data_IF_960692553667
#
_entry.id   IF_960692553667
#
_cell.length_a   1.000
_cell.length_b   1.000
_cell.length_c   1.000
_cell.angle_alpha   90.00
_cell.angle_beta   90.00
_cell.angle_gamma   90.00
#
_symmetry.space_group_name_H-M   'P 1'
#
loop_
_entity.id
_entity.type
_entity.pdbx_description
1 polymer ?
#
# COMPACT_ATOMS: atom_id res chain seq x y z
N UNK A 1 -22.64 -25.67 0.15
CA UNK A 1 -20.87 -26.60 0.11
C UNK A 1 -21.36 -25.80 -1.10
N UNK A 2 -20.63 -24.71 -1.48
CA UNK A 2 -20.28 -23.94 -2.94
C UNK A 2 -19.20 -25.16 -3.24
N UNK A 3 -19.55 -25.64 -4.90
CA UNK A 3 -18.41 -26.23 -5.19
C UNK A 3 -17.12 -25.46 -5.62
N UNK A 4 -16.03 -25.50 -5.02
CA UNK A 4 -14.90 -25.01 -6.07
C UNK A 4 -15.09 -24.80 -7.43
N UNK A 5 -15.79 -23.92 -8.04
CA UNK A 5 -15.30 -24.10 -9.53
C UNK A 5 -13.75 -23.33 -9.85
N UNK A 6 -13.19 -24.36 -10.33
CA UNK A 6 -11.79 -24.32 -10.64
C UNK A 6 -11.02 -23.50 -11.70
N UNK A 7 -10.62 -22.32 -11.37
CA UNK A 7 -10.92 -21.38 -12.31
C UNK A 7 -9.89 -22.01 -13.68
N UNK A 8 -10.73 -21.56 -15.41
CA UNK A 8 -10.24 -21.94 -15.73
C UNK A 8 -9.21 -21.31 -16.74
N UNK A 9 -8.01 -21.65 -16.50
CA UNK A 9 -6.92 -20.48 -16.74
C UNK A 9 -6.40 -20.94 -17.87
N UNK A 10 -6.64 -22.33 -18.87
CA UNK A 10 -6.48 -21.86 -20.33
C UNK A 10 -6.05 -21.23 -21.37
N UNK A 11 -5.26 -21.04 -22.10
CA UNK A 11 -5.05 -20.15 -22.64
C UNK A 11 -6.05 -19.76 -23.67
N UNK A 12 -7.02 -20.94 -24.38
CA UNK A 12 -8.03 -20.14 -25.23
C UNK A 12 -9.15 -19.86 -24.65
N UNK A 13 -9.52 -19.49 -22.85
CA UNK A 13 -10.58 -18.89 -22.51
C UNK A 13 -9.95 -17.72 -21.65
N UNK A 14 -8.96 -17.31 -21.77
CA UNK A 14 -7.95 -16.04 -21.85
C UNK A 14 -8.66 -15.07 -22.73
N UNK A 15 -7.66 -15.73 -23.67
CA UNK A 15 -7.75 -15.24 -25.27
C UNK A 15 -9.61 -14.65 -26.07
N UNK A 16 -10.28 -15.69 -25.25
CA UNK A 16 -12.19 -15.85 -25.68
C UNK A 16 -12.23 -14.61 -24.42
N UNK A 17 -12.15 -14.68 -23.67
CA UNK A 17 -12.51 -13.70 -22.20
C UNK A 17 -11.85 -11.82 -22.50
N UNK A 18 -11.04 -11.92 -23.24
CA UNK A 18 -10.34 -10.68 -23.81
C UNK A 18 -11.04 -10.17 -24.67
N UNK A 19 -12.00 -11.33 -25.74
CA UNK A 19 -12.27 -10.76 -26.88
C UNK A 19 -13.78 -10.80 -26.14
N UNK A 20 -14.41 -11.49 -25.81
CA UNK A 20 -15.82 -10.79 -25.09
C UNK A 20 -16.16 -9.42 -24.74
N UNK A 21 -14.76 -8.79 -24.29
CA UNK A 21 -15.11 -7.65 -23.87
C UNK A 21 -15.01 -6.58 -24.59
N UNK A 22 -14.44 -7.05 -26.20
CA UNK A 22 -14.31 -6.13 -27.03
C UNK A 22 -13.03 -5.35 -27.08
N UNK A 23 -11.83 -5.01 -25.93
CA UNK A 23 -10.77 -4.94 -26.17
C UNK A 23 -9.69 -5.13 -26.77
N UNK A 24 -9.40 -4.30 -27.51
CA UNK A 24 -7.83 -4.22 -27.80
C UNK A 24 -8.14 -4.59 -29.51
N UNK A 25 -6.82 -5.44 -30.37
CA UNK A 25 -6.63 -5.16 -31.23
C UNK A 25 -7.56 -6.63 -32.13
N UNK A 26 -7.46 -7.35 -33.35
CA UNK A 26 -8.19 -7.74 -33.66
C UNK A 26 -6.91 -9.36 -33.50
N UNK A 27 -7.33 -10.58 -33.15
CA UNK A 27 -6.17 -11.75 -33.22
C UNK A 27 -5.30 -11.47 -32.10
N UNK A 28 -5.61 -11.36 -31.16
CA UNK A 28 -5.22 -11.56 -29.31
C UNK A 28 -4.28 -12.66 -30.01
N UNK A 29 -2.98 -12.42 -29.46
CA UNK A 29 -2.36 -14.06 -28.58
C UNK A 29 -1.40 -13.69 -28.15
N UNK A 30 -0.94 -14.88 -27.58
CA UNK A 30 -0.63 -14.79 -26.03
C UNK A 30 0.96 -14.95 -25.62
N UNK A 31 1.78 -13.81 -25.35
CA UNK A 31 3.12 -13.10 -25.10
C UNK A 31 3.44 -13.60 -23.85
N UNK A 32 2.93 -14.08 -22.90
CA UNK A 32 3.40 -14.48 -21.16
C UNK A 32 2.89 -14.66 -20.35
N UNK A 33 3.08 -14.81 -18.89
CA UNK A 33 2.52 -15.44 -18.02
C UNK A 33 3.46 -15.30 -16.67
N UNK A 34 2.95 -13.93 -15.66
CA UNK A 34 3.59 -14.09 -14.87
C UNK A 34 2.58 -13.97 -13.55
N UNK A 35 2.99 -14.90 -12.42
CA UNK A 35 2.40 -15.37 -10.87
C UNK A 35 3.04 -13.77 -10.23
N UNK A 36 2.27 -13.00 -9.58
CA UNK A 36 1.96 -12.63 -8.51
C UNK A 36 1.94 -12.86 -7.31
N UNK A 37 1.96 -12.52 -5.87
CA UNK A 37 1.54 -12.92 -4.71
C UNK A 37 0.11 -13.60 -4.83
N UNK A 38 -1.15 -12.30 -5.17
CA UNK A 38 -2.10 -12.65 -5.24
C UNK A 38 -3.08 -12.86 -6.33
N UNK A 39 -2.39 -12.72 -7.53
CA UNK A 39 -2.74 -12.55 -9.09
C UNK A 39 -1.99 -13.96 -9.76
N UNK A 40 -2.90 -14.20 -10.96
CA UNK A 40 -1.97 -14.53 -12.08
C UNK A 40 -2.27 -13.79 -13.14
N UNK A 41 -1.30 -13.28 -13.81
CA UNK A 41 -1.18 -11.91 -14.72
C UNK A 41 -0.79 -12.72 -16.18
N UNK A 42 -1.41 -12.68 -17.30
CA UNK A 42 -1.64 -12.56 -18.79
C UNK A 42 -1.00 -11.88 -19.45
N UNK A 43 -0.05 -11.71 -20.05
CA UNK A 43 -0.06 -10.84 -21.15
C UNK A 43 -0.43 -11.04 -22.68
N UNK A 44 -1.38 -10.56 -23.00
CA UNK A 44 -2.22 -10.74 -24.41
C UNK A 44 -1.19 -9.24 -25.23
N UNK A 45 -0.66 -9.79 -26.67
CA UNK A 45 -0.25 -9.19 -27.64
C UNK A 45 -1.17 -8.95 -29.05
N UNK A 46 -0.93 -7.64 -29.13
CA UNK A 46 -2.03 -7.90 -30.61
C UNK A 46 -0.94 -6.97 -31.91
N UNK A 47 -1.17 -7.00 -33.15
CA UNK A 47 -0.18 -7.41 -33.76
C UNK A 47 -0.46 -5.20 -34.62
N UNK A 48 -1.61 -5.01 -34.39
CA UNK A 48 -2.13 -3.57 -34.61
C UNK A 48 -2.28 -2.87 -33.44
N UNK A 49 -2.21 -3.51 -31.97
CA UNK A 49 -2.31 -2.46 -31.05
C UNK A 49 -1.43 -2.59 -29.92
N UNK A 50 -1.51 -2.08 -28.76
CA UNK A 50 -0.81 -2.47 -27.38
C UNK A 50 -1.20 -3.42 -26.68
N UNK A 51 -0.36 -3.75 -26.30
CA UNK A 51 -0.58 -4.92 -25.52
C UNK A 51 -1.41 -5.30 -24.32
N UNK A 52 -2.23 -5.91 -23.65
CA UNK A 52 -2.80 -5.70 -22.29
C UNK A 52 -2.82 -7.00 -21.18
N UNK A 53 -2.68 -6.54 -20.18
CA UNK A 53 -2.50 -7.40 -18.52
C UNK A 53 -3.53 -7.95 -18.41
N UNK A 54 -4.03 -9.15 -18.61
CA UNK A 54 -5.50 -10.02 -17.93
C UNK A 54 -4.75 -10.73 -16.51
N UNK A 55 -5.45 -9.70 -15.55
CA UNK A 55 -5.38 -10.29 -13.76
C UNK A 55 -6.42 -10.98 -13.54
N UNK A 56 -6.17 -11.90 -13.06
CA UNK A 56 -6.49 -13.00 -12.31
C UNK A 56 -6.47 -13.48 -10.87
N UNK A 57 -6.87 -13.04 -9.98
CA UNK A 57 -7.02 -13.14 -8.90
C UNK A 57 -6.64 -14.84 -8.14
N UNK A 58 -6.04 -15.58 -7.49
CA UNK A 58 -5.79 -16.35 -6.83
C UNK A 58 -6.95 -17.11 -5.86
N UNK A 59 -7.70 -18.30 -6.27
CA UNK A 59 -8.69 -18.09 -5.51
C UNK A 59 -7.90 -18.37 -3.41
N UNK A 60 -9.22 -18.06 -2.78
CA UNK A 60 -8.55 -18.15 -1.73
C UNK A 60 -10.10 -18.96 -0.73
N UNK A 61 -9.36 -20.06 -0.31
CA UNK A 61 -10.11 -20.95 0.52
C UNK A 61 -11.68 -20.50 1.30
N UNK A 62 -11.14 -19.70 1.53
CA UNK A 62 -12.78 -19.24 2.77
C UNK A 62 -13.31 -17.23 2.13
N UNK A 63 -13.21 -16.88 0.37
CA UNK A 63 -13.74 -16.44 0.31
C UNK A 63 -14.84 -16.66 -0.44
N UNK A 64 -16.11 -16.32 -0.48
CA UNK A 64 -17.28 -15.99 -0.84
C UNK A 64 -16.49 -15.71 -2.15
N UNK A 65 -17.89 -16.28 -3.41
CA UNK A 65 -17.66 -15.23 -4.58
C UNK A 65 -18.41 -14.09 -4.59
N UNK A 66 -19.07 -13.23 -3.40
CA UNK A 66 -19.62 -11.99 -3.45
C UNK A 66 -18.33 -11.26 -3.13
N UNK A 67 -17.62 -12.03 -1.93
CA UNK A 67 -16.21 -11.33 -1.45
C UNK A 67 -15.18 -11.46 -2.72
N UNK A 68 -14.78 -12.43 -3.53
CA UNK A 68 -14.26 -11.96 -4.77
C UNK A 68 -14.67 -11.16 -5.32
N UNK A 69 -15.78 -10.86 -6.24
CA UNK A 69 -16.31 -10.04 -6.80
C UNK A 69 -15.98 -8.70 -6.47
N UNK A 70 -16.32 -8.84 -5.19
CA UNK A 70 -16.09 -7.36 -4.38
C UNK A 70 -15.02 -6.67 -4.29
N UNK A 71 -14.03 -7.62 -4.23
CA UNK A 71 -12.49 -7.28 -4.08
C UNK A 71 -11.75 -6.91 -4.73
N UNK A 72 -12.18 -7.54 -7.14
CA UNK A 72 -12.33 -6.84 -7.98
C UNK A 72 -12.57 -5.90 -8.53
N UNK A 73 -13.73 -5.84 -8.71
CA UNK A 73 -14.61 -4.43 -8.18
C UNK A 73 -14.08 -3.23 -7.31
N UNK A 74 -13.50 -3.72 -6.53
CA UNK A 74 -12.66 -2.25 -5.43
C UNK A 74 -11.59 -2.00 -6.33
N UNK A 75 -10.56 -2.68 -7.02
CA UNK A 75 -9.21 -2.65 -7.39
C UNK A 75 -9.92 -2.13 -9.01
N UNK A 76 -10.94 -2.33 -9.60
CA UNK A 76 -11.40 -1.40 -10.76
C UNK A 76 -11.80 -0.42 -10.68
N UNK A 77 -12.57 0.03 -9.46
CA UNK A 77 -12.85 1.27 -9.27
C UNK A 77 -11.92 2.02 -8.58
N UNK A 78 -10.82 1.84 -8.06
CA UNK A 78 -9.75 2.30 -7.72
C UNK A 78 -8.93 3.01 -8.88
N UNK A 79 -8.73 2.18 -10.12
CA UNK A 79 -8.25 2.10 -11.10
C UNK A 79 -8.72 3.64 -12.01
N UNK A 80 -10.02 2.97 -12.12
CA UNK A 80 -10.95 4.19 -12.66
C UNK A 80 -10.80 5.30 -12.10
N UNK A 81 -10.88 5.43 -10.32
CA UNK A 81 -10.50 6.69 -9.99
C UNK A 81 -9.69 7.46 -10.35
N UNK A 82 -8.02 6.66 -10.37
CA UNK A 82 -6.83 7.16 -10.27
C UNK A 82 -7.06 7.55 -12.05
N UNK A 83 -7.15 7.55 -12.67
CA UNK A 83 -7.45 7.28 -14.22
C UNK A 83 -8.36 9.12 -14.35
N UNK A 84 -9.59 9.05 -13.63
CA UNK A 84 -10.48 10.41 -13.66
C UNK A 84 -9.80 11.33 -12.97
N UNK A 85 -8.81 11.16 -12.17
CA UNK A 85 -7.91 12.29 -11.43
C UNK A 85 -6.81 12.73 -11.89
N UNK A 86 -6.27 11.93 -13.46
CA UNK A 86 -5.05 12.06 -13.93
C UNK A 86 -3.77 11.48 -13.29
N UNK A 87 -3.85 10.68 -12.32
CA UNK A 87 -2.65 10.09 -12.02
C UNK A 87 -2.47 9.18 -12.79
N UNK A 88 -1.11 9.41 -14.03
CA UNK A 88 -1.00 9.04 -14.74
C UNK A 88 0.63 7.30 -14.55
N UNK A 89 0.71 7.20 -13.13
CA UNK A 89 1.66 6.22 -12.60
C UNK A 89 1.04 5.14 -12.85
N UNK A 90 -0.98 5.13 -12.60
CA UNK A 90 -0.93 3.52 -12.68
C UNK A 90 -1.67 3.20 -14.15
N UNK A 91 -1.58 1.66 -14.25
CA UNK A 91 -2.14 1.41 -15.42
C UNK A 91 -3.71 2.08 -15.53
N UNK A 92 -4.13 1.65 -17.29
CA UNK A 92 -5.40 2.44 -17.44
C UNK A 92 -6.18 1.04 -17.37
N UNK A 93 -7.63 1.37 -16.74
CA UNK A 93 -8.25 0.19 -17.19
C UNK A 93 -8.88 0.17 -18.19
N UNK A 94 -8.71 -1.17 -18.85
CA UNK A 94 -9.40 -1.25 -20.37
C UNK A 94 -10.55 -1.99 -19.99
N UNK A 95 -10.95 -2.74 -18.83
CA UNK A 95 -12.16 -3.26 -18.83
C UNK A 95 -12.13 -4.54 -17.84
N UNK A 96 -13.24 -4.86 -17.37
CA UNK A 96 -13.01 -6.04 -16.12
C UNK A 96 -14.77 -7.07 -16.54
N UNK A 97 -14.48 -8.07 -16.06
CA UNK A 97 -15.27 -9.39 -15.92
C UNK A 97 -15.78 -9.06 -13.96
N UNK A 98 -16.90 -9.19 -13.72
CA UNK A 98 -17.49 -9.05 -12.52
C UNK A 98 -18.26 -10.15 -11.92
N UNK A 99 -18.32 -11.28 -12.90
CA UNK A 99 -19.15 -12.49 -12.70
C UNK A 99 -18.21 -13.54 -12.99
N UNK A 100 -18.56 -15.01 -12.23
CA UNK A 100 -18.19 -15.82 -12.50
C UNK A 100 -18.45 -16.68 -14.17
N UNK A 101 -19.87 -15.90 -14.32
CA UNK A 101 -20.29 -16.60 -15.90
C UNK A 101 -19.28 -15.69 -17.22
N UNK A 102 -18.20 -16.48 -17.43
CA UNK A 102 -16.96 -16.28 -18.25
C UNK A 102 -16.22 -17.11 -18.36
N UNK A 103 -15.54 -17.14 -19.60
CA UNK A 103 -14.43 -17.75 -19.90
C UNK A 103 -13.57 -18.66 -18.90
N UNK A 104 -13.03 -17.66 -18.74
CA UNK A 104 -11.89 -17.78 -17.23
C UNK A 104 -12.83 -18.58 -15.95
N UNK A 105 -13.75 -18.39 -15.84
CA UNK A 105 -14.92 -18.98 -14.53
C UNK A 105 -14.19 -18.03 -13.09
N UNK A 106 -14.10 -17.22 -13.50
CA UNK A 106 -13.45 -15.88 -12.73
C UNK A 106 -13.75 -14.66 -12.62
N UNK A 107 -13.85 -13.84 -11.80
CA UNK A 107 -13.52 -12.49 -12.22
C UNK A 107 -12.35 -11.94 -12.43
N UNK A 108 -11.90 -10.93 -13.17
CA UNK A 108 -10.96 -10.10 -13.58
C UNK A 108 -10.71 -9.24 -14.00
N UNK A 109 -9.68 -8.10 -13.97
CA UNK A 109 -9.65 -6.84 -14.45
C UNK A 109 -8.37 -6.79 -16.06
N UNK A 110 -8.99 -6.32 -16.80
CA UNK A 110 -7.97 -5.85 -18.03
C UNK A 110 -7.40 -4.38 -18.11
N UNK A 111 -5.82 -4.67 -18.17
CA UNK A 111 -5.05 -3.45 -17.96
C UNK A 111 -4.27 -3.22 -19.26
N UNK A 112 -3.83 -1.93 -19.25
CA UNK A 112 -2.90 -1.58 -20.63
C UNK A 112 -1.64 -1.99 -19.73
N UNK A 113 -0.71 -2.81 -20.88
CA UNK A 113 0.60 -3.69 -20.75
C UNK A 113 1.59 -2.27 -20.71
N UNK A 114 2.49 -2.34 -19.70
CA UNK A 114 3.28 -1.29 -19.33
C UNK A 114 4.70 -1.99 -19.75
N UNK A 115 5.41 -1.58 -20.80
CA UNK A 115 6.60 -2.70 -21.07
C UNK A 115 7.77 -1.48 -19.84
N UNK A 116 8.84 -2.72 -19.74
CA UNK A 116 10.14 -2.02 -18.73
C UNK A 116 10.07 -3.67 -17.81
N UNK A 117 10.56 -3.60 -16.68
CA UNK A 117 11.20 -4.50 -15.74
C UNK A 117 10.63 -3.82 -14.33
N UNK A 118 10.59 -4.63 -13.57
CA UNK A 118 10.34 -4.68 -11.98
C UNK A 118 11.53 -4.20 -11.30
N UNK A 119 11.33 -2.68 -10.48
CA UNK A 119 12.41 -2.44 -9.60
C UNK A 119 13.80 -3.31 -8.97
N UNK A 120 14.54 -3.41 -9.59
CA UNK A 120 15.32 -4.56 -8.39
C UNK A 120 15.83 -3.07 -7.46
N UNK A 121 16.19 -3.88 -6.28
CA UNK A 121 16.70 -2.74 -5.02
C UNK A 121 17.04 -3.59 -3.63
N UNK A 122 18.30 -3.64 -3.56
CA UNK A 122 18.64 -3.75 -2.21
C UNK A 122 19.29 -2.74 -1.69
N UNK A 123 20.69 -3.00 -0.31
CA UNK A 123 21.36 -2.06 0.27
C UNK A 123 22.05 -2.05 -0.56
N UNK A 124 22.63 -2.64 -2.00
CA UNK A 124 23.82 -1.58 -2.61
C UNK A 124 23.46 -1.92 -4.00
N UNK A 125 22.20 -1.98 -4.16
CA UNK A 125 21.47 -1.92 -5.38
C UNK A 125 19.88 -1.10 -5.42
N UNK A 126 19.63 -0.15 -6.71
CA UNK A 126 21.18 1.00 -7.24
C UNK A 126 21.83 1.47 -6.69
N UNK A 127 23.08 1.84 -7.38
CA UNK A 127 24.03 2.73 -6.54
C UNK A 127 23.69 4.40 -6.77
N UNK A 128 24.43 5.08 -6.12
CA UNK A 128 24.19 6.32 -6.33
C UNK A 128 25.19 7.22 -7.21
N UNK A 129 25.29 7.64 -7.80
CA UNK A 129 24.05 8.59 -7.58
C UNK A 129 22.14 8.02 -8.18
N UNK A 130 22.00 7.33 -9.19
CA UNK A 130 21.37 6.73 -9.61
C UNK A 130 19.82 6.30 -8.87
N UNK A 131 20.29 5.64 -7.52
CA UNK A 131 19.21 5.47 -6.33
C UNK A 131 18.76 6.69 -5.67
N UNK A 132 19.39 8.08 -5.67
CA UNK A 132 18.86 9.28 -5.47
C UNK A 132 17.87 9.92 -6.11
N UNK A 133 18.06 9.37 -6.94
CA UNK A 133 17.14 9.77 -8.22
C UNK A 133 15.95 9.18 -8.61
N UNK A 134 16.17 7.74 -8.27
CA UNK A 134 14.89 6.91 -8.27
C UNK A 134 14.23 7.47 -7.27
N UNK A 135 14.80 7.31 -5.91
CA UNK A 135 13.98 8.04 -5.11
C UNK A 135 13.18 9.00 -4.71
N UNK A 136 13.72 10.50 -5.54
CA UNK A 136 12.77 11.51 -5.94
C UNK A 136 12.29 11.31 -6.66
N UNK A 137 11.74 10.43 -8.12
CA UNK A 137 10.62 10.34 -8.57
C UNK A 137 9.76 9.33 -7.86
N UNK A 138 10.06 8.41 -6.95
CA UNK A 138 9.51 7.80 -6.28
C UNK A 138 8.53 8.73 -5.54
N UNK A 139 9.37 9.40 -4.79
CA UNK A 139 8.46 10.38 -3.64
C UNK A 139 7.85 11.80 -4.93
N UNK A 140 8.29 12.08 -5.77
CA UNK A 140 7.16 12.94 -6.69
C UNK A 140 5.99 11.88 -7.14
N UNK A 141 6.23 10.37 -7.31
CA UNK A 141 4.93 9.89 -7.54
C UNK A 141 4.01 9.87 -6.35
N UNK A 142 4.55 9.59 -5.40
CA UNK A 142 3.94 9.34 -3.75
C UNK A 142 2.96 10.59 -3.58
N UNK A 143 4.01 11.92 -3.74
CA UNK A 143 3.36 13.29 -3.28
C UNK A 143 2.25 13.72 -4.84
N UNK A 144 2.19 12.96 -5.65
CA UNK A 144 1.65 13.51 -6.92
C UNK A 144 -0.11 12.33 -6.53
N UNK A 145 0.07 11.49 -6.00
CA UNK A 145 -0.93 10.77 -6.01
C UNK A 145 -1.86 11.42 -4.75
N UNK A 146 -0.99 11.40 -3.49
CA UNK A 146 -1.63 12.34 -2.40
C UNK A 146 -2.29 13.91 -2.95
N UNK A 147 -1.56 14.61 -3.91
CA UNK A 147 -2.54 15.47 -4.15
C UNK A 147 -3.46 15.65 -4.90
N UNK A 148 -3.53 14.58 -6.24
CA UNK A 148 -4.59 14.67 -6.62
C UNK A 148 -5.40 13.99 -6.47
N UNK A 149 -5.34 12.87 -5.35
CA UNK A 149 -6.72 12.28 -4.56
C UNK A 149 -7.03 12.63 -3.09
N UNK A 150 -6.66 14.24 -2.81
CA UNK A 150 -6.49 15.08 -1.61
C UNK A 150 -7.90 15.22 -1.59
N UNK A 151 -9.18 14.97 -0.61
CA UNK A 151 -10.21 15.39 -0.19
C UNK A 151 -10.54 15.26 1.20
N UNK A 152 -11.75 16.22 1.13
CA UNK A 152 -12.48 15.95 2.83
C UNK A 152 -13.75 14.94 3.25
N UNK A 153 -13.74 13.98 4.17
CA UNK A 153 -14.59 13.60 4.59
C UNK A 153 -15.20 13.94 5.80
N UNK A 154 -16.37 13.05 6.10
CA UNK A 154 -17.18 13.71 7.45
C UNK A 154 -17.10 12.59 8.31
N UNK A 155 -15.86 11.73 8.13
CA UNK A 155 -14.91 10.95 9.29
C UNK A 155 -13.91 11.05 9.83
N UNK A 156 -13.12 11.59 10.53
CA UNK A 156 -12.08 11.98 11.38
C UNK A 156 -11.21 11.04 10.75
N UNK A 157 -10.10 11.34 11.44
CA UNK A 157 -8.48 10.14 11.49
C UNK A 157 -8.44 9.06 12.52
N UNK A 158 -9.35 9.67 13.47
CA UNK A 158 -9.57 8.59 15.06
C UNK A 158 -11.29 8.04 14.43
N UNK A 159 -11.55 8.17 14.23
CA UNK A 159 -13.07 7.40 13.95
C UNK A 159 -12.43 6.32 12.93
N UNK A 160 -12.09 7.00 11.83
CA UNK A 160 -11.85 5.78 10.83
C UNK A 160 -11.00 4.56 11.39
N UNK A 161 -9.42 5.31 12.13
CA UNK A 161 -8.95 4.33 12.83
C UNK A 161 -9.63 3.07 13.94
N UNK A 162 -10.40 3.79 14.85
CA UNK A 162 -10.79 3.26 16.52
C UNK A 162 -11.58 2.15 15.50
N UNK A 163 -12.36 2.25 14.27
CA UNK A 163 -13.38 1.41 13.30
C UNK A 163 -12.62 0.20 12.88
N UNK A 164 -11.68 0.36 12.08
CA UNK A 164 -10.94 -0.60 11.80
C UNK A 164 -10.08 -1.44 12.77
N UNK A 165 -9.18 -1.03 14.24
CA UNK A 165 -9.35 -1.55 15.58
C UNK A 165 -10.56 -2.44 16.13
N UNK A 166 -10.98 -2.07 16.15
CA UNK A 166 -12.89 -2.27 16.84
C UNK A 166 -13.01 -3.84 16.06
N UNK A 167 -13.00 -3.47 14.77
CA UNK A 167 -13.32 -4.79 13.65
C UNK A 167 -12.01 -5.79 13.75
N UNK A 168 -10.78 -5.23 14.06
CA UNK A 168 -9.87 -6.36 14.69
C UNK A 168 -10.45 -6.64 15.81
N UNK A 169 -10.24 -6.01 16.68
CA UNK A 169 -10.34 -6.81 17.82
C UNK A 169 -11.94 -7.36 18.21
N UNK A 170 -12.71 -7.76 17.18
CA UNK A 170 -13.65 -8.20 17.01
C UNK A 170 -13.45 -9.93 16.48
N UNK A 171 -12.47 -9.52 15.41
CA UNK A 171 -12.36 -11.07 14.88
C UNK A 171 -11.16 -11.62 15.97
N UNK A 172 -10.72 -11.28 16.65
CA UNK A 172 -9.59 -11.40 17.72
C UNK A 172 -10.36 -12.18 18.56
N UNK A 173 -11.37 -11.86 19.48
CA UNK A 173 -12.19 -12.59 20.35
C UNK A 173 -12.85 -13.51 19.37
N UNK A 174 -13.63 -13.90 18.20
CA UNK A 174 -13.89 -14.71 17.26
C UNK A 174 -13.09 -16.09 17.13
N UNK A 175 -11.64 -16.18 17.43
CA UNK A 175 -11.07 -16.99 16.92
C UNK A 175 -10.25 -16.59 15.68
N UNK A 176 -10.76 -15.36 14.84
CA UNK A 176 -10.08 -15.53 13.63
C UNK A 176 -8.78 -14.89 13.53
N UNK A 177 -8.16 -14.49 14.28
CA UNK A 177 -7.00 -14.44 14.46
C UNK A 177 -5.98 -15.04 15.45
N UNK A 178 -5.84 -15.89 15.19
CA UNK A 178 -5.13 -16.69 16.01
C UNK A 178 -3.28 -16.37 16.63
N UNK A 179 -3.30 -16.41 17.69
CA UNK A 179 -2.21 -15.96 18.26
C UNK A 179 -1.94 -14.19 18.77
N UNK A 180 -2.90 -13.29 18.36
CA UNK A 180 -3.20 -12.87 18.85
C UNK A 180 -4.18 -12.49 20.36
N UNK A 181 -3.73 -11.54 21.34
CA UNK A 181 -4.89 -11.74 22.51
C UNK A 181 -5.57 -10.31 22.61
N UNK A 182 -6.97 -10.39 23.20
CA UNK A 182 -7.92 -8.97 23.44
C UNK A 182 -7.17 -7.72 24.29
N UNK A 183 -6.29 -7.82 25.15
CA UNK A 183 -5.28 -7.44 25.32
C UNK A 183 -4.31 -6.61 24.86
N UNK A 184 -3.65 -7.47 23.22
CA UNK A 184 -2.90 -6.42 23.01
C UNK A 184 -3.86 -5.24 21.77
N UNK A 185 -4.79 -5.92 21.43
CA UNK A 185 -5.61 -4.86 20.88
C UNK A 185 -6.44 -3.91 22.22
N UNK A 186 -6.37 -3.37 22.94
CA UNK A 186 -6.93 -2.72 23.90
C UNK A 186 -5.02 -2.07 24.04
N UNK A 187 -4.20 -2.57 24.04
CA UNK A 187 -2.75 -1.79 24.19
C UNK A 187 -2.46 -0.90 23.39
N UNK A 188 -2.94 -1.54 21.63
CA UNK A 188 -2.84 -0.77 20.50
C UNK A 188 -3.83 0.60 20.56
N UNK A 189 -5.23 -0.17 20.88
CA UNK A 189 -6.34 1.28 20.80
C UNK A 189 -5.68 2.30 22.02
N UNK A 190 -4.81 2.49 23.27
CA UNK A 190 -4.69 3.44 23.92
C UNK A 190 -3.73 4.06 23.27
N UNK A 191 -2.95 3.58 22.64
CA UNK A 191 -1.76 4.78 21.31
C UNK A 191 -2.41 5.25 20.71
N UNK A 192 -3.65 4.87 19.84
CA UNK A 192 -4.29 5.73 19.17
C UNK A 192 -3.98 7.64 18.52
N UNK A 193 -4.30 7.88 20.07
CA UNK A 193 -4.75 9.42 20.01
C UNK A 193 -3.00 10.09 20.11
N UNK A 194 -2.21 9.33 21.04
CA UNK A 194 -0.59 9.91 20.58
C UNK A 194 0.15 9.94 19.46
N UNK A 195 -0.52 8.21 18.86
CA UNK A 195 0.46 8.03 16.95
C UNK A 195 -0.12 9.55 15.93
N UNK A 196 -1.46 9.30 16.66
CA UNK A 196 -2.14 10.81 15.30
C UNK A 196 -1.92 11.52 15.65
N UNK A 197 -1.91 12.01 16.95
CA UNK A 197 -1.00 13.75 17.54
C UNK A 197 -2.33 14.59 16.80
N UNK A 198 -1.72 15.41 16.25
CA UNK A 198 -2.48 16.38 15.71
C UNK A 198 -2.93 16.71 14.57
N UNK A 199 -3.31 15.58 14.05
CA UNK A 199 -4.18 15.04 12.85
C UNK A 199 -5.16 13.98 13.44
N UNK A 200 -5.57 14.01 14.73
CA UNK A 200 -6.46 13.24 15.09
C UNK A 200 -7.91 13.55 14.73
N UNK A 201 -8.35 14.74 14.74
CA UNK A 201 -9.19 15.44 14.09
C UNK A 201 -9.22 15.78 12.50
N UNK A 202 -8.26 15.70 12.16
CA UNK A 202 -8.34 15.78 10.30
C UNK A 202 -9.41 15.31 9.60
N UNK A 203 -9.99 15.53 8.95
CA UNK A 203 -11.13 15.11 7.78
C UNK A 203 -10.34 15.02 6.90
N UNK A 204 -8.95 15.18 6.55
CA UNK A 204 -8.16 14.84 5.37
C UNK A 204 -7.88 13.93 4.47
N UNK A 205 -8.30 13.17 3.79
CA UNK A 205 -8.30 11.70 2.96
C UNK A 205 -7.49 11.72 1.85
N UNK A 206 -6.81 10.78 1.86
CA UNK A 206 -6.13 10.48 0.23
C UNK A 206 -5.57 9.18 -0.26
N UNK A 207 -5.80 8.82 -1.51
CA UNK A 207 -4.96 7.60 -1.57
C UNK A 207 -3.84 7.23 -1.28
N UNK A 208 -4.06 5.80 -0.92
CA UNK A 208 -2.44 4.95 -0.26
C UNK A 208 -3.15 3.81 -1.36
N UNK A 209 -1.77 3.70 -2.14
CA UNK A 209 -1.31 2.33 -2.56
C UNK A 209 -1.53 1.55 -1.73
N UNK A 210 -0.88 1.50 -0.48
CA UNK A 210 -1.07 -0.06 0.49
C UNK A 210 0.48 -0.24 0.08
N UNK A 211 1.34 -0.53 -0.69
CA UNK A 211 1.87 -1.69 -1.19
C UNK A 211 3.50 -1.02 -2.15
N UNK A 212 3.91 0.25 -2.03
CA UNK A 212 4.77 0.52 -2.83
C UNK A 212 6.01 0.02 -2.18
N UNK A 213 6.29 -1.29 -2.95
CA UNK A 213 7.53 -2.06 -3.17
C UNK A 213 7.62 -2.13 -4.21
N UNK A 214 9.53 -2.40 -4.50
CA UNK A 214 10.34 -2.19 -5.70
C UNK A 214 9.41 -3.13 -6.93
N UNK A 215 9.36 -4.17 -6.33
CA UNK A 215 8.67 -5.02 -7.42
C UNK A 215 7.29 -4.66 -8.11
N UNK A 216 6.69 -3.56 -7.36
CA UNK A 216 5.56 -3.00 -8.12
C UNK A 216 6.23 -1.57 -9.33
N UNK A 217 7.17 -1.56 -8.87
CA UNK A 217 7.87 -0.02 -9.61
C UNK A 217 7.98 -0.97 -10.71
N UNK A 218 7.44 -0.11 -12.17
CA UNK A 218 7.90 -0.92 -13.47
C UNK A 218 8.94 0.40 -13.80
N UNK A 219 10.37 -0.35 -14.57
CA UNK A 219 11.60 1.54 -14.42
C UNK A 219 11.55 0.94 -16.12
N UNK A 220 12.22 1.51 -17.08
CA UNK A 220 12.60 1.14 -18.04
C UNK A 220 14.20 1.10 -17.84
N UNK A 221 15.34 1.00 -19.23
CA UNK A 221 16.19 0.33 -19.31
C UNK A 221 17.46 2.04 -18.93
N UNK A 222 16.52 2.90 -18.65
CA UNK A 222 17.71 4.59 -18.20
C UNK A 222 17.04 4.54 -16.49
N UNK A 223 16.42 3.56 -16.37
CA UNK A 223 15.58 3.53 -14.74
C UNK A 223 14.46 4.80 -14.31
N UNK A 224 14.09 5.43 -15.70
CA UNK A 224 12.98 5.73 -15.47
C UNK A 224 11.77 5.20 -14.93
N UNK A 225 11.04 5.50 -13.60
CA UNK A 225 9.78 5.36 -13.33
C UNK A 225 8.65 5.14 -14.81
N UNK A 226 8.19 4.01 -14.95
CA UNK A 226 7.11 4.42 -16.08
C UNK A 226 5.52 3.67 -15.37
N UNK A 227 5.71 3.09 -14.35
CA UNK A 227 4.36 2.55 -13.62
C UNK A 227 4.33 2.01 -12.48
N UNK A 228 3.37 2.25 -11.65
CA UNK A 228 3.08 1.65 -10.21
C UNK A 228 2.04 0.82 -10.74
N UNK A 229 2.50 -0.56 -10.15
CA UNK A 229 1.12 -1.94 -10.42
C UNK A 229 0.73 -2.02 -9.09
N UNK A 230 -0.10 -3.31 -9.21
CA UNK A 230 -0.58 -4.29 -7.95
C UNK A 230 -1.58 -3.31 -7.17
N UNK A 231 -2.70 -2.49 -7.40
CA UNK A 231 -2.86 -1.49 -6.80
C UNK A 231 -4.58 -2.51 -6.11
N UNK A 232 -4.04 -3.33 -5.71
CA UNK A 232 -5.01 -4.44 -5.05
C UNK A 232 -5.63 -3.88 -3.44
N UNK A 233 -4.38 -2.90 -2.59
CA UNK A 233 -4.13 -3.01 -1.23
C UNK A 233 -4.56 -1.21 -1.42
N UNK A 234 -5.42 -0.84 -2.52
CA UNK A 234 -4.81 0.67 -2.45
C UNK A 234 -5.78 1.50 -1.82
N UNK A 235 -6.57 1.86 -1.30
CA UNK A 235 -7.27 2.42 -0.01
C UNK A 235 -7.48 4.03 -0.04
N UNK A 236 -8.46 4.65 -0.35
CA UNK A 236 -8.46 5.99 0.00
C UNK A 236 -8.69 6.24 1.91
N UNK A 237 -8.03 6.71 2.48
CA UNK A 237 -7.29 6.37 3.76
C UNK A 237 -7.20 8.11 4.53
N UNK A 238 -7.22 8.18 5.89
CA UNK A 238 -6.96 9.69 6.50
C UNK A 238 -5.41 9.60 5.92
N UNK A 239 -4.83 11.07 5.87
CA UNK A 239 -3.71 11.69 5.28
C UNK A 239 -2.34 11.13 6.84
N UNK A 240 -2.92 10.53 7.41
CA UNK A 240 -1.95 10.26 8.40
C UNK A 240 -1.53 8.67 7.75
N UNK A 241 -2.40 7.95 7.47
CA UNK A 241 -2.12 6.97 6.57
C UNK A 241 -1.18 7.19 5.11
N UNK A 242 -1.90 7.70 4.29
CA UNK A 242 -1.17 7.97 2.79
C UNK A 242 -0.15 8.66 3.27
N UNK A 243 0.53 9.35 3.67
CA UNK A 243 1.88 9.89 4.06
C UNK A 243 2.78 9.33 4.55
N UNK A 244 2.58 8.14 4.82
CA UNK A 244 3.52 7.33 6.02
C UNK A 244 4.60 6.98 4.28
N UNK A 245 5.97 6.58 4.99
CA UNK A 245 7.20 6.72 3.84
C UNK A 245 6.77 5.06 2.96
N UNK A 246 7.36 5.00 2.07
CA UNK A 246 7.07 3.59 0.95
C UNK A 246 7.71 2.44 1.69
N UNK A 247 6.91 1.36 1.67
CA UNK A 247 7.51 0.11 2.94
C UNK A 247 8.40 -0.41 2.58
N UNK A 248 9.51 -0.23 1.64
CA UNK A 248 10.97 -0.69 0.96
C UNK A 248 11.57 0.48 2.21
N UNK A 249 11.00 1.64 2.61
CA UNK A 249 12.15 2.30 3.40
C UNK A 249 11.55 2.15 4.84
N UNK A 250 10.75 0.88 5.59
CA UNK A 250 10.38 0.86 6.52
C UNK A 250 11.05 0.28 7.93
N UNK A 251 11.08 0.27 8.86
CA UNK A 251 12.03 -0.17 9.89
C UNK A 251 11.39 -2.18 9.04
N UNK A 252 12.33 -2.73 9.96
CA UNK A 252 11.73 -4.37 9.66
C UNK A 252 10.78 -4.48 10.50
N UNK A 253 9.84 -5.55 10.08
CA UNK A 253 8.16 -5.90 10.47
C UNK A 253 8.14 -6.82 11.38
N UNK A 254 9.60 -7.30 12.10
CA UNK A 254 9.63 -8.03 13.55
C UNK A 254 10.15 -6.67 14.76
N UNK A 255 9.99 -5.21 14.11
CA UNK A 255 9.87 -4.18 15.32
C UNK A 255 11.16 -4.46 16.06
N UNK A 256 12.70 -5.35 15.93
CA UNK A 256 13.41 -5.42 16.87
C UNK A 256 14.57 -4.72 16.27
N UNK A 257 14.39 -4.53 15.12
CA UNK A 257 15.84 -3.74 14.72
C UNK A 257 15.75 -2.44 14.16
N UNK A 258 16.08 -1.16 14.21
CA UNK A 258 16.60 -0.21 13.46
C UNK A 258 17.19 -0.37 12.12
N UNK A 259 16.22 0.62 11.09
CA UNK A 259 16.48 0.63 9.70
C UNK A 259 18.09 0.59 9.87
N UNK A 260 18.28 0.37 8.72
CA UNK A 260 20.10 0.25 7.96
C UNK A 260 20.71 1.32 7.87
N UNK A 261 22.30 1.33 7.67
CA UNK A 261 22.67 2.80 7.21
C UNK A 261 22.13 3.51 5.77
N UNK A 262 21.88 2.67 4.93
CA UNK A 262 21.80 2.46 3.86
C UNK A 262 20.24 3.31 3.70
N UNK A 263 19.28 2.53 4.34
CA UNK A 263 17.74 2.58 4.46
C UNK A 263 17.74 4.28 5.21
N UNK A 264 18.50 4.36 6.38
CA UNK A 264 18.46 6.15 6.54
C UNK A 264 19.02 6.78 6.06
N UNK A 265 20.33 6.80 4.62
CA UNK A 265 20.39 7.54 3.58
C UNK A 265 19.26 7.44 2.26
N UNK A 266 18.41 6.71 2.03
CA UNK A 266 17.53 6.78 1.60
C UNK A 266 16.31 7.46 1.93
N UNK A 267 16.07 7.14 3.09
CA UNK A 267 14.99 8.06 3.34
C UNK A 267 15.41 9.81 3.35
N UNK A 268 16.81 9.76 3.84
CA UNK A 268 16.92 11.25 3.49
C UNK A 268 16.98 11.94 2.17
N UNK A 269 17.60 11.19 1.49
CA UNK A 269 17.24 11.18 -0.23
C UNK A 269 15.67 11.35 -0.83
N UNK A 270 15.16 10.70 -0.07
CA UNK A 270 13.96 10.40 -0.46
C UNK A 270 12.99 11.98 -0.24
N UNK A 271 12.72 12.05 1.38
CA UNK A 271 12.49 13.22 2.04
C UNK A 271 13.02 15.25 1.16
N UNK A 272 14.16 14.45 1.57
CA UNK A 272 15.00 15.94 0.46
C UNK A 272 14.24 16.74 -0.69
N UNK A 273 13.72 15.12 -1.52
CA UNK A 273 13.33 15.82 -2.99
C UNK A 273 12.10 16.33 -2.68
N UNK A 274 11.53 16.07 -1.90
CA UNK A 274 10.10 17.26 -1.60
C UNK A 274 9.66 18.37 -0.21
N UNK A 275 11.10 18.39 0.54
CA UNK A 275 11.37 18.96 0.99
C UNK A 275 10.81 20.45 1.22
N UNK A 276 11.43 20.96 0.12
CA UNK A 276 10.94 22.69 -0.50
C UNK A 276 9.52 22.57 -0.69
N UNK A 277 8.72 22.00 -1.05
CA UNK A 277 7.33 21.97 -1.46
C UNK A 277 6.49 22.00 -0.26
N UNK A 278 5.45 22.90 -0.52
CA UNK A 278 4.41 24.02 0.08
C UNK A 278 3.20 23.61 0.25
N UNK A 279 3.32 22.41 -0.85
CA UNK A 279 1.46 21.74 -0.52
C UNK A 279 1.31 21.01 0.42
N UNK A 280 0.01 21.41 0.49
CA UNK A 280 -0.70 20.45 1.75
C UNK A 280 -0.31 18.88 2.11
N UNK A 281 -0.18 18.32 0.52
CA UNK A 281 0.27 17.16 0.35
C UNK A 281 2.01 16.90 1.01
N UNK A 282 2.57 17.87 0.49
CA UNK A 282 4.00 18.05 0.76
C UNK A 282 4.39 17.94 2.51
N UNK A 283 3.51 19.05 2.89
CA UNK A 283 3.46 19.59 4.37
C UNK A 283 3.00 17.91 5.02
N UNK A 284 2.08 17.41 4.58
CA UNK A 284 1.23 16.22 5.40
C UNK A 284 2.71 15.31 5.53
N UNK A 285 3.37 14.73 4.33
CA UNK A 285 4.53 13.65 3.98
C UNK A 285 5.71 14.21 5.26
N UNK A 286 6.14 15.88 5.16
CA UNK A 286 7.05 16.26 6.07
C UNK A 286 6.56 15.61 7.46
N UNK A 287 5.67 16.24 7.79
CA UNK A 287 4.99 15.58 9.34
C UNK A 287 5.00 14.32 9.90
N UNK A 288 4.97 13.63 9.19
CA UNK A 288 4.91 11.78 8.91
C UNK A 288 5.97 11.18 8.87
N UNK A 289 6.57 11.21 7.79
CA UNK A 289 7.94 11.17 7.32
C UNK A 289 9.21 11.58 8.16
N UNK A 290 9.23 12.73 8.18
CA UNK A 290 10.37 13.05 8.96
C UNK A 290 10.59 13.82 10.57
N UNK A 291 9.49 12.56 11.28
CA UNK A 291 8.99 12.93 12.26
C UNK A 291 10.47 11.77 13.31
N UNK A 292 10.67 12.47 14.26
CA UNK A 292 11.84 11.15 15.24
C UNK A 292 11.11 9.88 15.52
N UNK A 293 9.65 9.89 15.59
CA UNK A 293 8.80 8.50 15.78
C UNK A 293 8.45 7.79 14.93
N UNK A 294 8.96 8.37 13.44
CA UNK A 294 8.49 8.05 11.90
C UNK A 294 8.19 6.28 12.27
N UNK A 295 9.51 5.54 12.69
CA UNK A 295 9.05 4.45 12.68
C UNK A 295 7.88 3.60 13.49
N UNK A 296 7.64 4.08 14.57
CA UNK A 296 6.81 3.10 15.71
C UNK A 296 5.30 4.06 14.82
N UNK A 297 5.16 4.82 14.65
CA UNK A 297 3.96 5.52 13.65
C UNK A 297 3.63 4.69 12.65
N UNK A 298 4.68 4.25 11.63
CA UNK A 298 4.65 3.36 10.58
C UNK A 298 4.12 1.83 11.17
N UNK A 299 5.23 1.73 12.15
CA UNK A 299 4.66 0.09 12.52
C UNK A 299 3.42 -0.17 13.10
N UNK A 300 3.15 1.18 13.81
CA UNK A 300 1.71 1.08 14.04
C UNK A 300 0.66 1.32 13.08
N UNK A 301 0.86 2.39 12.60
CA UNK A 301 -0.67 2.31 11.35
C UNK A 301 -0.12 0.62 10.71
N UNK A 302 0.94 0.21 10.20
CA UNK A 302 0.54 -1.09 9.71
C UNK A 302 0.14 -2.52 10.46
N UNK A 303 0.01 -2.13 11.58
CA UNK A 303 -0.34 -3.10 12.67
C UNK A 303 -1.51 -3.13 12.34
N UNK A 304 -2.55 -2.20 12.57
CA UNK A 304 -4.20 -1.86 12.08
C UNK A 304 -4.40 -3.07 10.99
N UNK A 305 -3.35 -3.52 9.54
CA UNK A 305 -3.81 -4.17 8.80
C UNK A 305 -3.39 -5.45 8.84
N UNK A 306 -1.80 -5.52 9.33
CA UNK A 306 -1.12 -6.31 9.39
C UNK A 306 -0.97 -7.33 11.01
N UNK A 307 -1.34 -8.42 10.35
CA UNK A 307 -0.85 -9.41 11.98
C UNK A 307 0.07 -9.96 12.29
N UNK A 308 1.23 -10.25 11.55
CA UNK A 308 2.31 -9.86 11.96
C UNK A 308 2.92 -8.94 12.39
N UNK A 309 2.74 -7.68 11.88
CA UNK A 309 3.19 -6.24 12.28
C UNK A 309 2.38 -6.18 13.83
N UNK A 310 1.15 -6.47 14.32
CA UNK A 310 0.77 -6.35 15.37
C UNK A 310 1.13 -7.35 16.81
N UNK A 311 1.75 -8.59 16.22
CA UNK A 311 2.43 -9.47 17.05
C UNK A 311 3.82 -9.24 17.29
N UNK A 312 4.56 -8.44 16.28
CA UNK A 312 5.72 -7.87 16.91
C UNK A 312 5.88 -7.06 17.56
N UNK A 313 4.87 -5.94 17.52
CA UNK A 313 4.46 -4.70 18.26
C UNK A 313 4.24 -5.08 19.62
N UNK A 314 3.45 -6.25 19.65
CA UNK A 314 2.99 -6.31 21.12
C UNK A 314 3.56 -7.49 21.51
N UNK A 315 4.51 -7.95 21.03
CA UNK A 315 6.04 -8.70 21.53
C UNK A 315 7.25 -7.85 22.18
N UNK A 316 7.13 -6.39 21.52
CA UNK A 316 7.92 -5.71 22.06
C UNK A 316 7.20 -4.86 23.16
N UNK A 317 6.14 -4.76 23.29
CA UNK A 317 5.18 -3.73 24.48
C UNK A 317 5.23 -2.96 24.24
N UNK A 318 4.79 -2.93 22.57
CA UNK A 318 4.22 -1.23 22.01
C UNK A 318 5.51 0.02 22.45
N UNK A 319 6.88 -0.68 21.93
CA UNK A 319 8.09 0.48 22.41
C UNK A 319 9.14 -0.52 21.33
N UNK A 320 9.75 0.57 20.88
CA UNK A 320 10.90 -0.08 19.87
C UNK A 320 12.18 0.78 20.65
N UNK A 321 12.72 -0.51 20.69
CA UNK A 321 14.37 -0.26 21.64
C UNK A 321 15.14 1.09 21.65
N UNK A 322 15.12 1.15 20.05
CA UNK A 322 16.15 2.17 19.17
C UNK A 322 15.48 3.25 19.19
N UNK A 323 14.15 3.55 19.24
CA UNK A 323 13.50 4.96 19.34
C UNK A 323 13.30 5.23 20.76
N UNK A 324 13.83 6.49 21.09
CA UNK A 324 13.02 7.22 22.04
C UNK A 324 11.55 7.45 22.17
N UNK A 325 10.79 6.46 22.45
CA UNK A 325 9.14 7.09 22.31
C UNK A 325 8.98 8.26 23.21
N UNK A 326 7.87 8.77 23.00
CA UNK A 326 7.56 10.19 23.69
C UNK A 326 7.48 10.30 25.04
N UNK A 327 7.80 9.67 25.95
CA UNK A 327 7.24 8.98 27.35
C UNK A 327 8.34 9.14 28.57
N UNK A 328 9.28 10.41 28.33
CA UNK A 328 9.63 11.15 29.54
C UNK A 328 9.60 12.15 29.93
N UNK A 329 8.68 12.95 29.15
CA UNK A 329 8.49 14.42 29.15
C UNK A 329 7.28 14.98 30.37
N UNK A 330 6.83 14.05 31.24
CA UNK A 330 6.44 14.15 32.01
C UNK A 330 6.92 14.10 33.66
N UNK A 331 7.78 13.17 33.86
CA UNK A 331 8.88 13.09 35.12
C UNK A 331 9.76 13.83 35.59
N UNK A 332 10.60 14.62 34.56
CA UNK A 332 11.54 15.79 34.39
C UNK A 332 11.44 17.43 35.01
N UNK A 333 9.44 17.40 35.32
CA UNK A 333 9.66 18.76 34.82
C UNK A 333 9.36 19.40 36.96
N UNK A 334 9.86 18.12 37.90
CA UNK A 334 9.24 18.73 39.41
C UNK A 334 10.52 18.23 40.28
N UNK A 335 11.54 18.30 39.76
CA UNK A 335 12.91 18.15 40.69
C UNK A 335 13.76 19.30 40.55
N UNK A 336 13.80 20.47 40.12
CA UNK A 336 14.65 21.01 39.61
C UNK A 336 14.85 22.87 39.96
N UNK A 337 13.55 23.01 40.41
CA UNK A 337 13.57 24.15 41.34
C UNK A 337 13.43 24.09 42.76
N UNK A 338 14.49 24.43 43.34
CA UNK A 338 14.90 24.34 44.78
C UNK A 338 16.34 24.24 45.25
N UNK A 339 16.85 25.38 45.13
CA UNK A 339 18.56 25.15 45.81
C UNK A 339 19.12 26.60 44.87
N UNK A 340 18.01 27.53 45.23
CA UNK A 340 18.83 28.94 45.77
C UNK A 340 18.13 29.92 46.58
N UNK A 341 18.73 29.72 47.47
CA UNK A 341 18.72 30.83 49.08
C UNK A 341 19.88 30.65 50.30
#
# INVERSE_FOLDING_TARGET
MASNETQNLELKNILAAVSQLKIGGNSPFFDGEFNGGECRVFKLSFEDQASVAVRVRHPTDDSSHDDTIAIVQTEFRILQTLEAKGFHWAPRCRGASLTFDNPVKHPFIVLTWVEGFPLFWDEDLPPRPLRDALLSQIASIQLSLITCTLENRCTTATTFFERQLKNRRTRVREGRIPGLSEQDCLDQQALLDRVLGQDRNSTVFAMDHGDIMPGNIIVDEKYNIKCVIDWGFAALVPIARAAVLPRFLWPDDSARFAPSPTVLKDRQAYIGSFSSQTSHAALSMLRWQDAEDVDFRTLYLDSISSKGVHTSMARVGWKLSYCEFLGNAEEHSVMGRQLEM
#
